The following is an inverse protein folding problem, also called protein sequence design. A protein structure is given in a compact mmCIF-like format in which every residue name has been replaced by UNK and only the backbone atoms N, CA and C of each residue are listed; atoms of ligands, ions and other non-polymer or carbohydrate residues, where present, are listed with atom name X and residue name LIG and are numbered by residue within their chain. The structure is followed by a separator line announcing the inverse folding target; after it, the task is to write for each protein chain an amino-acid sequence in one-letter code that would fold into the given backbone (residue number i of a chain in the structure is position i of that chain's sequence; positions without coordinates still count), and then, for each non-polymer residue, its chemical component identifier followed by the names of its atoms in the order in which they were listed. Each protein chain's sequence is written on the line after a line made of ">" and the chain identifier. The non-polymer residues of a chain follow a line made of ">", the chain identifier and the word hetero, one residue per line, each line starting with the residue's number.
data_IF_116476262538
#
_entry.id   IF_116476262538
#
_cell.length_a   1.000
_cell.length_b   1.000
_cell.length_c   1.000
_cell.angle_alpha   90.00
_cell.angle_beta   90.00
_cell.angle_gamma   90.00
#
_symmetry.space_group_name_H-M   'P 1'
#
loop_
_entity.id
_entity.type
_entity.pdbx_description
1 polymer ?
#
# COMPACT_ATOMS: atom_id res chain seq x y z
N UNK A 1 4.26 48.93 16.05
CA UNK A 1 2.85 49.19 14.70
C UNK A 1 3.09 48.11 13.43
N UNK A 2 3.66 48.00 12.70
CA UNK A 2 3.55 47.30 11.81
C UNK A 2 3.54 45.44 11.96
N UNK A 3 4.91 45.30 12.76
CA UNK A 3 4.90 43.99 13.37
C UNK A 3 3.92 43.39 14.68
N UNK A 4 3.27 44.44 15.28
CA UNK A 4 1.98 44.35 16.18
C UNK A 4 0.92 44.12 15.27
N UNK A 5 0.65 45.13 14.55
CA UNK A 5 -1.11 44.76 13.46
C UNK A 5 -0.63 43.68 13.10
N UNK A 6 0.13 42.58 12.66
CA UNK A 6 0.64 41.48 11.77
C UNK A 6 0.63 40.47 12.68
N UNK A 7 1.13 40.36 14.15
CA UNK A 7 0.82 39.52 15.35
C UNK A 7 -0.34 39.62 15.91
N UNK A 8 -1.31 40.25 16.01
CA UNK A 8 -2.80 40.30 16.43
C UNK A 8 -3.67 39.77 15.28
N UNK A 9 -3.64 40.11 13.84
CA UNK A 9 -4.63 39.32 12.82
C UNK A 9 -4.30 37.79 12.39
N UNK A 10 -2.31 37.77 12.88
CA UNK A 10 -1.59 36.39 12.93
C UNK A 10 -2.32 35.71 13.95
N UNK A 11 -2.30 36.22 14.98
CA UNK A 11 -2.97 35.32 16.48
C UNK A 11 -4.26 35.35 16.60
N UNK A 12 -5.09 35.82 16.16
CA UNK A 12 -6.98 35.78 15.69
C UNK A 12 -6.55 34.55 14.77
N UNK A 13 -5.91 34.74 13.88
CA UNK A 13 -6.42 33.28 12.87
C UNK A 13 -6.01 32.17 13.23
N UNK A 14 -4.59 32.31 13.95
CA UNK A 14 -4.22 30.97 14.94
C UNK A 14 -5.25 30.57 16.17
N UNK A 15 -6.06 31.67 17.06
CA UNK A 15 -6.49 31.32 17.90
C UNK A 15 -8.04 30.54 17.39
N UNK A 16 -8.19 31.03 16.44
CA UNK A 16 -9.44 30.30 15.19
C UNK A 16 -9.32 29.09 14.51
N UNK A 17 -7.76 28.65 14.40
CA UNK A 17 -7.95 27.23 13.36
C UNK A 17 -7.93 26.21 14.23
N UNK A 18 -8.35 25.19 13.88
CA UNK A 18 -8.32 23.82 14.26
C UNK A 18 -7.31 22.94 13.96
N UNK A 19 -6.33 22.22 14.73
CA UNK A 19 -5.20 21.20 14.75
C UNK A 19 -5.28 19.98 14.78
N UNK A 20 -4.74 19.12 14.22
CA UNK A 20 -4.52 17.73 14.81
C UNK A 20 -3.09 17.90 15.20
N UNK A 21 -2.62 16.82 16.67
CA UNK A 21 -1.84 16.50 17.38
C UNK A 21 -1.27 15.03 16.79
N UNK A 22 -0.58 14.62 16.40
CA UNK A 22 -0.36 13.35 15.76
C UNK A 22 0.96 12.78 16.22
N UNK A 23 0.97 11.41 16.95
CA UNK A 23 2.25 10.39 16.87
C UNK A 23 2.81 10.71 15.76
N UNK A 24 4.41 10.64 16.07
CA UNK A 24 5.07 10.05 14.69
C UNK A 24 6.45 9.28 15.43
N UNK A 25 6.32 8.03 16.30
CA UNK A 25 6.66 7.24 16.62
C UNK A 25 8.21 6.93 15.87
N UNK A 26 9.66 7.34 16.12
CA UNK A 26 11.02 6.91 15.78
C UNK A 26 11.38 5.13 16.43
N UNK A 27 11.51 4.19 15.07
CA UNK A 27 12.06 3.38 15.05
C UNK A 27 13.30 2.90 14.68
N UNK A 28 14.22 2.49 14.89
CA UNK A 28 15.37 2.27 14.01
C UNK A 28 15.67 1.45 12.92
N UNK A 29 14.34 0.45 12.99
CA UNK A 29 14.31 0.05 11.78
C UNK A 29 12.78 -0.17 11.11
N UNK A 30 12.98 0.12 9.98
CA UNK A 30 11.55 0.49 9.34
C UNK A 30 9.99 -0.46 9.33
N UNK A 31 10.50 -1.56 9.76
CA UNK A 31 10.17 -2.78 9.47
C UNK A 31 9.02 -2.89 11.09
N UNK A 32 10.03 -2.13 12.10
CA UNK A 32 9.11 -2.17 13.55
C UNK A 32 8.34 -1.05 13.10
N UNK A 33 8.26 -0.35 12.64
CA UNK A 33 7.52 0.84 12.30
C UNK A 33 5.82 0.82 12.19
N UNK A 34 5.50 -0.46 12.00
CA UNK A 34 4.13 -0.77 11.55
C UNK A 34 3.17 -0.71 12.43
N UNK A 35 3.50 0.04 13.22
CA UNK A 35 2.55 0.19 14.22
C UNK A 35 1.17 0.94 14.68
N UNK A 36 0.66 0.01 13.84
CA UNK A 36 -0.74 0.80 13.66
C UNK A 36 -2.09 0.85 14.65
N UNK A 37 -2.29 2.20 14.86
CA UNK A 37 -3.19 2.13 16.38
C UNK A 37 -2.59 2.37 17.20
N UNK A 38 -1.13 2.18 17.76
CA UNK A 38 -0.67 2.39 18.82
C UNK A 38 -0.47 3.91 19.87
N UNK A 39 -0.57 4.34 18.83
CA UNK A 39 -0.24 5.92 19.41
C UNK A 39 -1.31 6.74 19.20
N UNK A 40 -1.72 7.76 20.51
CA UNK A 40 -2.81 8.29 20.31
C UNK A 40 -3.01 9.31 19.41
N UNK A 41 -4.29 10.07 18.51
CA UNK A 41 -4.06 11.06 17.78
C UNK A 41 -4.95 12.02 18.01
N UNK A 42 -4.74 13.20 18.47
CA UNK A 42 -6.25 13.96 18.66
C UNK A 42 -6.00 15.10 17.80
N UNK A 43 -7.47 15.76 17.36
CA UNK A 43 -8.33 16.25 16.45
C UNK A 43 -9.18 17.41 17.22
N UNK A 44 -9.15 18.50 16.46
CA UNK A 44 -10.32 19.20 16.43
C UNK A 44 -9.89 20.42 17.73
N UNK A 45 -8.09 20.34 17.76
CA UNK A 45 -7.71 21.41 18.95
C UNK A 45 -7.38 22.52 18.61
N UNK A 46 -7.99 23.86 19.76
CA UNK A 46 -7.79 24.73 19.50
C UNK A 46 -6.39 25.19 19.34
N UNK A 47 -5.92 26.08 19.63
CA UNK A 47 -4.30 26.47 19.39
C UNK A 47 -3.94 26.67 21.53
N UNK A 48 -4.56 26.85 22.33
CA UNK A 48 -4.87 26.64 23.88
C UNK A 48 -4.50 25.09 24.48
N UNK A 49 -4.94 24.33 23.02
CA UNK A 49 -5.48 22.93 23.82
C UNK A 49 -3.98 22.09 22.75
N UNK A 50 -3.44 22.39 22.28
CA UNK A 50 -2.68 21.54 21.64
C UNK A 50 -1.43 20.94 22.57
N UNK A 51 -1.24 22.12 23.72
CA UNK A 51 0.00 21.40 24.51
C UNK A 51 -0.71 19.99 25.38
N UNK A 52 -2.05 20.40 25.91
CA UNK A 52 -2.67 19.02 25.94
C UNK A 52 -2.59 17.94 25.36
N UNK A 53 -2.72 18.03 23.64
CA UNK A 53 -2.88 17.00 23.28
C UNK A 53 -1.04 16.59 23.07
N UNK A 54 -0.05 17.09 22.62
CA UNK A 54 1.00 16.80 22.53
C UNK A 54 1.39 16.14 23.95
N UNK A 55 1.06 16.18 25.33
CA UNK A 55 1.48 15.41 26.94
C UNK A 55 0.50 13.98 26.81
N UNK A 56 -1.03 14.66 25.93
CA UNK A 56 -1.35 13.14 25.41
C UNK A 56 -0.71 11.83 24.57
N UNK A 57 0.34 12.26 23.56
CA UNK A 57 0.52 12.00 22.51
C UNK A 57 1.77 11.14 23.21
N UNK A 58 2.35 11.68 24.86
CA UNK A 58 3.82 11.50 24.95
C UNK A 58 2.65 10.09 26.10
N UNK A 59 1.93 10.50 26.59
CA UNK A 59 1.20 9.30 27.44
C UNK A 59 0.62 8.47 27.13
N UNK A 60 0.13 8.13 25.44
CA UNK A 60 -0.01 7.30 25.23
C UNK A 60 1.06 5.95 24.72
N UNK A 61 2.42 6.49 25.13
CA UNK A 61 3.17 5.17 24.24
C UNK A 61 3.81 4.64 25.65
N UNK A 62 3.34 4.98 26.79
CA UNK A 62 2.99 4.17 27.93
C UNK A 62 1.94 3.35 28.53
N UNK A 63 0.63 3.65 27.64
CA UNK A 63 -0.81 3.00 27.08
C UNK A 63 -0.33 1.13 27.44
N UNK A 64 -0.81 0.45 27.89
CA UNK A 64 -0.90 -1.18 28.09
C UNK A 64 -0.73 -1.76 26.60
N UNK A 65 -1.60 -0.85 25.78
CA UNK A 65 -1.70 -1.50 24.33
C UNK A 65 0.19 -0.75 23.52
N UNK A 66 0.37 0.13 23.69
CA UNK A 66 1.74 -0.13 23.46
C UNK A 66 2.95 -0.29 24.02
N UNK A 67 2.56 -0.74 25.31
CA UNK A 67 3.72 -1.31 25.98
C UNK A 67 3.88 -2.77 25.57
N UNK A 68 2.93 -3.40 26.30
CA UNK A 68 2.27 -4.84 25.32
C UNK A 68 2.77 -4.77 23.57
N UNK A 69 2.45 -4.15 23.08
CA UNK A 69 3.30 -4.23 21.82
C UNK A 69 4.94 -4.30 21.73
N UNK A 70 5.09 -3.22 22.56
CA UNK A 70 6.97 -3.59 22.44
C UNK A 70 7.31 -4.50 22.88
N UNK A 71 6.78 -4.96 24.21
CA UNK A 71 7.03 -6.20 24.67
C UNK A 71 7.50 -7.20 23.62
N UNK A 72 6.50 -7.33 23.28
CA UNK A 72 6.22 -8.34 22.20
C UNK A 72 6.77 -8.30 21.20
N UNK A 73 7.23 -7.49 20.62
CA UNK A 73 8.27 -7.00 19.29
C UNK A 73 9.46 -6.65 19.70
N UNK A 74 10.20 -7.08 20.92
CA UNK A 74 11.20 -6.95 21.44
C UNK A 74 12.23 -5.81 21.43
N UNK A 75 11.07 -4.91 21.70
CA UNK A 75 11.71 -3.26 21.66
C UNK A 75 11.97 -3.00 23.05
N UNK A 76 12.50 -1.18 22.66
CA UNK A 76 13.08 -0.51 24.00
C UNK A 76 11.55 -0.25 24.80
N UNK A 77 11.25 -0.37 25.83
CA UNK A 77 10.68 0.45 26.88
C UNK A 77 10.71 1.56 26.51
N UNK A 78 11.51 2.64 26.93
CA UNK A 78 11.77 3.67 26.20
C UNK A 78 12.17 4.31 25.13
N UNK A 79 11.29 4.82 24.47
CA UNK A 79 11.24 5.13 22.80
C UNK A 79 10.73 6.71 22.55
N UNK A 80 11.57 7.21 22.03
CA UNK A 80 11.34 8.98 21.20
C UNK A 80 10.25 8.78 21.05
N UNK A 81 9.51 9.60 20.93
CA UNK A 81 7.66 9.97 20.23
C UNK A 81 7.96 11.31 19.94
N UNK A 82 8.14 11.60 18.62
CA UNK A 82 7.71 12.95 17.91
C UNK A 82 6.34 13.26 17.67
N UNK A 83 6.23 14.75 17.84
CA UNK A 83 4.65 14.86 17.80
C UNK A 83 4.54 15.70 16.63
N UNK A 84 3.34 15.63 15.57
CA UNK A 84 3.39 16.55 14.23
C UNK A 84 2.19 17.18 15.29
N UNK A 85 2.39 18.69 15.12
CA UNK A 85 1.18 19.65 15.13
C UNK A 85 0.75 20.36 13.34
N UNK A 86 -0.50 19.40 13.11
CA UNK A 86 -0.87 19.60 11.78
C UNK A 86 -2.14 20.88 12.03
N UNK A 87 -2.13 21.35 10.58
CA UNK A 87 -3.52 22.18 10.64
C UNK A 87 -4.81 21.50 10.21
N UNK A 88 -6.19 21.36 10.61
CA UNK A 88 -6.87 20.65 10.59
C UNK A 88 -7.46 21.20 9.11
N UNK A 89 -7.47 19.91 7.98
CA UNK A 89 -8.22 20.68 6.57
C UNK A 89 -10.02 20.17 6.98
N UNK A 90 -10.80 21.18 6.91
CA UNK A 90 -12.07 21.43 6.69
C UNK A 90 -12.97 20.49 5.66
N UNK A 91 -12.93 18.89 5.63
CA UNK A 91 -13.02 18.06 5.19
C UNK A 91 -14.37 18.13 4.67
N UNK A 92 -14.79 17.52 3.43
CA UNK A 92 -16.23 17.15 3.52
C UNK A 92 -16.45 15.83 3.37
N UNK A 93 -15.40 14.89 3.10
CA UNK A 93 -15.31 13.52 3.03
C UNK A 93 -13.30 13.45 3.16
N UNK A 94 -13.07 12.42 3.82
CA UNK A 94 -12.02 11.93 3.68
C UNK A 94 -11.61 10.25 3.98
N UNK A 95 -10.40 9.94 3.76
CA UNK A 95 -10.45 8.07 3.85
C UNK A 95 -9.06 7.92 3.73
N UNK A 96 -9.11 6.50 3.03
CA UNK A 96 -7.70 5.98 2.77
C UNK A 96 -7.38 5.71 1.51
N UNK A 97 -6.87 5.66 0.72
CA UNK A 97 -5.65 5.47 -0.65
C UNK A 97 -4.87 4.36 -0.05
N UNK A 98 -5.06 3.09 -0.86
CA UNK A 98 -4.06 2.13 -1.10
C UNK A 98 -3.72 1.91 -2.27
N UNK A 99 -2.44 2.02 -2.67
CA UNK A 99 -2.08 1.82 -4.11
C UNK A 99 -1.78 0.93 -4.88
N UNK A 100 -1.76 -0.52 -4.16
CA UNK A 100 -2.19 -1.72 -4.64
C UNK A 100 -2.91 -2.36 -3.64
N UNK A 101 -3.64 -3.58 -4.27
CA UNK A 101 -4.71 -4.67 -3.95
C UNK A 101 -4.24 -4.61 -2.20
N UNK A 102 -4.77 -4.59 -1.41
CA UNK A 102 -4.38 -4.94 0.31
C UNK A 102 -4.44 -6.77 0.45
N UNK A 103 -5.10 -7.21 -0.11
CA UNK A 103 -5.18 -8.38 0.16
C UNK A 103 -4.23 -9.61 -1.17
N UNK A 104 -4.23 -9.22 -2.17
CA UNK A 104 -3.66 -9.77 -2.64
C UNK A 104 -2.09 -9.07 -3.65
N UNK A 105 -1.74 -7.67 -2.71
CA UNK A 105 -1.02 -7.14 -3.76
C UNK A 105 -0.37 -6.21 -4.78
N UNK A 106 -1.71 -6.81 -5.66
CA UNK A 106 -1.86 -6.69 -7.23
C UNK A 106 -1.81 -4.98 -7.79
N UNK A 107 -0.57 -4.45 -8.12
CA UNK A 107 -0.09 -3.49 -8.31
C UNK A 107 -0.65 -2.16 -9.69
N UNK A 108 -1.59 -3.40 -10.40
CA UNK A 108 -2.53 -2.62 -10.99
C UNK A 108 -3.71 -2.56 -10.72
N UNK A 109 -3.79 -2.73 -9.05
CA UNK A 109 -5.20 -2.20 -8.67
C UNK A 109 -5.16 -0.94 -7.42
N UNK A 110 -5.85 0.23 -7.65
CA UNK A 110 -5.69 1.18 -6.46
C UNK A 110 -7.17 1.25 -5.66
N UNK A 111 -6.76 0.71 -4.87
CA UNK A 111 -8.27 0.59 -3.74
C UNK A 111 -8.71 2.30 -2.50
N UNK A 112 -9.63 2.69 -2.90
CA UNK A 112 -9.96 4.23 -1.96
C UNK A 112 -11.22 3.59 -1.13
N UNK A 113 -10.97 3.82 0.11
CA UNK A 113 -11.89 3.81 0.98
C UNK A 113 -12.28 5.49 1.48
N UNK A 114 -13.62 5.86 1.24
CA UNK A 114 -14.10 7.20 1.88
C UNK A 114 -15.21 7.45 2.42
N UNK A 115 -15.24 8.31 3.55
CA UNK A 115 -16.46 8.82 4.27
C UNK A 115 -16.47 10.34 4.64
N UNK A 116 -17.83 10.10 4.68
CA UNK A 116 -18.00 11.84 5.26
C UNK A 116 -17.08 12.43 6.34
N UNK A 117 -17.05 13.86 6.51
CA UNK A 117 -16.20 13.99 7.32
C UNK A 117 -14.73 13.94 7.68
N UNK A 118 -14.11 14.13 8.80
CA UNK A 118 -12.67 13.56 8.95
C UNK A 118 -12.37 12.63 8.46
N UNK A 119 -11.67 12.07 7.50
CA UNK A 119 -10.96 10.65 7.36
C UNK A 119 -10.76 9.53 8.36
N UNK A 120 -10.46 10.20 9.68
CA UNK A 120 -9.77 9.53 10.71
C UNK A 120 -10.81 8.09 11.40
N UNK A 121 -12.36 8.41 11.22
CA UNK A 121 -13.08 7.15 11.28
C UNK A 121 -13.02 6.23 10.31
N UNK A 122 -12.47 6.04 9.27
CA UNK A 122 -12.39 5.52 7.88
C UNK A 122 -10.95 4.56 8.37
N UNK A 123 -9.96 5.41 8.63
CA UNK A 123 -8.70 5.03 9.09
C UNK A 123 -8.31 4.19 10.31
N UNK A 124 -9.47 4.12 11.51
CA UNK A 124 -9.50 3.64 12.15
C UNK A 124 -10.55 2.53 12.50
N UNK A 125 -11.31 2.45 11.26
CA UNK A 125 -12.35 0.93 11.21
C UNK A 125 -13.24 0.83 11.90
N UNK A 126 -13.36 2.61 12.01
CA UNK A 126 -15.01 2.68 12.98
C UNK A 126 -16.24 2.76 12.40
N UNK A 127 -16.17 3.50 10.86
CA UNK A 127 -16.85 3.54 9.86
C UNK A 127 -16.43 2.96 8.87
N UNK A 128 -17.63 2.15 8.47
CA UNK A 128 -17.30 1.26 7.05
C UNK A 128 -17.90 2.54 5.90
N UNK A 129 -16.84 2.75 5.24
CA UNK A 129 -17.22 4.05 3.62
C UNK A 129 -17.12 3.11 2.37
N UNK A 130 -17.49 4.37 1.88
CA UNK A 130 -17.74 3.61 0.40
C UNK A 130 -16.22 3.17 -0.43
N UNK A 131 -16.51 2.44 -0.88
CA UNK A 131 -15.33 1.32 -2.00
C UNK A 131 -14.54 1.64 -3.05
N UNK A 132 -14.06 2.32 -3.59
CA UNK A 132 -13.71 2.24 -5.01
C UNK A 132 -12.51 1.52 -5.59
N UNK A 133 -12.87 0.82 -6.71
CA UNK A 133 -11.25 0.32 -6.98
C UNK A 133 -11.63 0.55 -8.54
N UNK A 134 -10.15 1.32 -8.47
CA UNK A 134 -9.52 1.87 -10.05
C UNK A 134 -8.51 1.27 -10.73
N UNK A 135 -8.36 0.74 -11.31
CA UNK A 135 -7.30 -0.20 -12.50
C UNK A 135 -6.58 0.87 -13.17
N UNK A 136 -5.58 0.12 -12.88
CA UNK A 136 -4.30 0.52 -13.95
C UNK A 136 -3.98 -0.16 -15.12
N UNK A 137 -3.83 0.78 -16.21
CA UNK A 137 -3.67 -0.12 -17.48
C UNK A 137 -2.09 -0.42 -17.26
N UNK A 138 -1.49 -1.40 -18.16
CA UNK A 138 -0.73 -2.25 -17.98
C UNK A 138 1.00 -1.56 -18.57
N UNK A 139 0.49 -0.18 -18.97
CA UNK A 139 1.65 0.36 -19.07
C UNK A 139 1.46 1.90 -18.73
N UNK A 140 2.09 3.14 -18.92
CA UNK A 140 2.04 4.51 -18.40
C UNK A 140 0.87 5.22 -19.23
N UNK A 141 1.18 4.57 -20.44
CA UNK A 141 -0.24 5.51 -21.64
C UNK A 141 -1.31 4.73 -21.38
N UNK A 142 -1.96 3.98 -20.78
CA UNK A 142 -3.22 2.98 -20.54
C UNK A 142 -3.63 3.81 -19.09
N UNK A 143 -5.03 4.27 -19.46
CA UNK A 143 -5.59 5.17 -18.27
C UNK A 143 -5.69 4.50 -17.00
N UNK A 144 -6.10 5.30 -16.31
CA UNK A 144 -7.01 4.52 -15.15
C UNK A 144 -8.29 4.46 -15.39
N UNK A 145 -9.23 3.45 -15.04
CA UNK A 145 -10.35 3.38 -14.95
C UNK A 145 -11.46 2.76 -13.41
N UNK A 146 -12.24 3.13 -13.36
CA UNK A 146 -13.27 2.74 -11.96
C UNK A 146 -13.64 1.24 -12.34
N UNK A 147 -13.52 0.50 -12.01
CA UNK A 147 -14.06 -0.66 -12.43
C UNK A 147 -15.02 -1.68 -11.21
N UNK A 148 -15.08 -0.86 -10.05
CA UNK A 148 -15.88 -1.19 -8.85
C UNK A 148 -16.09 -0.25 -8.46
N UNK A 149 -17.63 0.04 -7.74
CA UNK A 149 -17.53 1.24 -6.60
C UNK A 149 -18.80 0.58 -5.65
N UNK A 150 -18.76 0.67 -4.37
CA UNK A 150 -19.85 -0.09 -3.55
C UNK A 150 -20.14 1.31 -2.41
N UNK A 151 -20.88 1.41 -2.03
CA UNK A 151 -21.68 2.69 -1.58
C UNK A 151 -21.66 1.74 0.35
N UNK A 152 -21.16 2.22 0.71
CA UNK A 152 -20.89 1.85 2.45
C UNK A 152 -22.29 2.45 3.74
N UNK A 153 -22.05 1.58 4.97
CA UNK A 153 -22.86 2.03 5.52
C UNK A 153 -23.11 3.81 5.90
N UNK A 154 -22.00 4.26 6.21
CA UNK A 154 -21.66 5.09 6.89
C UNK A 154 -22.42 6.45 7.53
N UNK A 155 -23.01 5.03 8.36
CA UNK A 155 -24.03 5.45 9.85
C UNK A 155 -23.60 6.46 10.30
N UNK A 156 -22.52 7.04 10.74
CA UNK A 156 -21.70 8.17 11.75
C UNK A 156 -20.36 8.93 10.84
N UNK A 157 -20.60 10.21 11.24
CA UNK A 157 -19.16 10.48 10.98
C UNK A 157 -17.86 11.33 11.90
N UNK A 158 -17.11 11.78 11.98
CA UNK A 158 -16.30 12.32 12.60
C UNK A 158 -16.40 14.14 12.33
N UNK A 159 -16.86 14.88 13.17
CA UNK A 159 -17.16 16.19 12.61
C UNK A 159 -15.45 17.14 12.96
N UNK A 160 -15.54 18.06 12.45
CA UNK A 160 -14.10 18.61 12.29
C UNK A 160 -13.43 18.54 13.82
N UNK A 161 -14.32 18.72 15.49
CA UNK A 161 -13.66 18.77 16.62
C UNK A 161 -13.73 17.45 16.90
N UNK A 162 -13.84 15.94 16.20
CA UNK A 162 -13.26 14.97 16.85
C UNK A 162 -14.71 13.84 17.28
N UNK A 163 -16.20 14.34 17.16
CA UNK A 163 -17.23 14.32 17.95
C UNK A 163 -17.80 13.17 16.68
N UNK A 164 -18.33 12.19 17.21
CA UNK A 164 -19.07 11.28 15.93
C UNK A 164 -20.41 11.85 16.04
N UNK A 165 -20.69 12.22 14.65
CA UNK A 165 -22.04 12.44 14.15
C UNK A 165 -23.38 11.57 12.97
N UNK A 166 -24.47 11.39 13.55
CA UNK A 166 -24.92 10.83 12.80
C UNK A 166 -24.88 11.44 11.03
N UNK A 167 -24.72 10.09 10.19
CA UNK A 167 -25.18 10.94 9.12
C UNK A 167 -26.76 10.77 8.58
N UNK A 168 -27.71 11.92 8.37
CA UNK A 168 -28.95 11.04 7.60
C UNK A 168 -28.93 10.07 6.24
N UNK A 169 -29.81 9.21 6.67
CA UNK A 169 -30.17 8.36 5.39
C UNK A 169 -30.04 8.85 4.08
N UNK A 170 -30.53 9.67 3.84
CA UNK A 170 -30.39 10.21 2.36
C UNK A 170 -28.96 10.68 1.55
N UNK A 171 -27.87 11.11 2.79
CA UNK A 171 -26.85 10.74 2.61
C UNK A 171 -25.96 9.84 2.62
N UNK A 172 -26.66 8.45 3.28
CA UNK A 172 -25.94 7.21 3.54
C UNK A 172 -26.18 6.53 2.12
N UNK A 173 -27.41 6.57 1.79
CA UNK A 173 -27.76 5.87 0.04
C UNK A 173 -27.07 6.76 -1.13
N UNK A 174 -25.97 7.57 -0.36
CA UNK A 174 -25.26 8.21 -1.84
C UNK A 174 -23.26 7.56 -1.54
N UNK A 175 -22.70 8.02 -2.69
CA UNK A 175 -21.44 7.83 -2.40
C UNK A 175 -21.06 8.99 -1.62
N UNK A 176 -19.92 9.26 -0.69
CA UNK A 176 -19.75 10.26 -0.39
C UNK A 176 -18.54 11.05 -0.55
N UNK A 177 -18.00 10.98 -2.49
CA UNK A 177 -17.32 11.46 -2.69
C UNK A 177 -17.75 11.02 -4.39
N UNK A 178 -17.31 11.81 -5.27
CA UNK A 178 -18.06 12.19 -6.76
C UNK A 178 -16.62 10.83 -7.55
N UNK A 179 -17.06 10.41 -9.16
CA UNK A 179 -16.79 9.72 -9.85
C UNK A 179 -15.22 10.07 -9.93
N UNK A 180 -15.16 11.62 -10.60
CA UNK A 180 -14.22 12.46 -10.80
C UNK A 180 -13.11 13.28 -9.81
N UNK A 181 -13.78 12.19 -8.23
CA UNK A 181 -12.72 12.83 -7.25
C UNK A 181 -12.03 11.43 -6.92
N UNK A 182 -12.57 10.68 -7.36
CA UNK A 182 -11.94 9.37 -7.19
C UNK A 182 -11.13 8.66 -8.34
N UNK A 183 -11.32 9.35 -9.22
CA UNK A 183 -9.87 9.24 -10.17
C UNK A 183 -8.78 10.45 -9.83
N UNK A 184 -8.92 11.44 -9.69
CA UNK A 184 -8.00 12.72 -9.26
C UNK A 184 -6.99 11.79 -7.95
N UNK A 185 -8.00 11.00 -7.06
CA UNK A 185 -7.02 10.18 -5.97
C UNK A 185 -6.40 9.13 -6.52
N UNK A 186 -7.25 8.55 -7.58
CA UNK A 186 -6.37 7.21 -8.34
C UNK A 186 -4.61 8.05 -9.12
N UNK A 187 -5.25 8.83 -9.49
CA UNK A 187 -4.14 9.59 -10.13
C UNK A 187 -2.71 9.82 -9.07
N UNK A 188 -2.71 10.50 -8.38
CA UNK A 188 -2.09 10.79 -6.99
C UNK A 188 -1.34 9.59 -6.68
N UNK A 189 -2.14 8.52 -6.48
CA UNK A 189 -2.14 7.46 -6.03
C UNK A 189 -1.12 6.76 -6.56
N UNK A 190 -0.98 6.49 -8.10
CA UNK A 190 0.16 6.28 -9.15
C UNK A 190 1.18 7.13 -9.17
N UNK A 191 1.10 8.53 -9.25
CA UNK A 191 2.45 9.04 -8.78
C UNK A 191 2.89 8.67 -7.70
N UNK A 192 2.68 8.68 -6.72
CA UNK A 192 3.07 8.56 -5.15
C UNK A 192 3.57 6.88 -5.50
N UNK A 193 2.98 6.10 -5.71
CA UNK A 193 3.29 4.55 -6.07
C UNK A 193 4.63 4.78 -6.98
N UNK A 194 4.54 5.55 -7.79
CA UNK A 194 5.75 5.23 -8.87
C UNK A 194 7.15 6.08 -7.88
N UNK A 195 6.62 7.31 -7.29
CA UNK A 195 7.85 8.02 -7.00
C UNK A 195 8.42 7.24 -5.34
N UNK A 196 7.81 5.96 -5.26
CA UNK A 196 8.23 5.55 -3.86
C UNK A 196 8.80 4.08 -4.03
N UNK A 197 8.55 3.62 -5.35
CA UNK A 197 8.34 2.34 -6.03
C UNK A 197 7.78 1.25 -4.96
N UNK A 198 6.99 1.41 -4.41
CA UNK A 198 6.55 0.02 -3.08
C UNK A 198 4.82 0.86 -2.58
N UNK A 199 4.33 -0.03 -2.24
CA UNK A 199 3.21 -0.26 -1.90
C UNK A 199 2.48 0.75 -0.55
N UNK A 200 1.86 1.93 -1.19
CA UNK A 200 1.72 3.36 -0.25
C UNK A 200 0.16 2.89 0.56
N UNK A 201 -0.13 3.38 1.94
CA UNK A 201 -1.10 3.26 2.65
C UNK A 201 -0.81 4.97 2.81
N UNK A 202 -2.18 5.59 1.99
CA UNK A 202 -2.10 7.06 2.33
C UNK A 202 -3.31 7.44 3.03
N UNK A 203 -3.84 8.51 3.97
CA UNK A 203 -4.55 8.96 4.10
C UNK A 203 -4.97 10.28 3.99
N UNK A 204 -6.45 11.15 3.06
CA UNK A 204 -6.46 12.03 2.48
C UNK A 204 -7.60 12.66 2.96
N UNK A 205 -8.09 14.14 2.50
CA UNK A 205 -8.96 14.79 2.84
C UNK A 205 -9.60 15.53 1.32
N UNK A 206 -10.45 15.49 1.38
CA UNK A 206 -11.21 16.72 0.42
C UNK A 206 -12.49 17.62 0.74
N UNK A 207 -11.78 19.01 0.55
CA UNK A 207 -12.75 20.05 0.74
C UNK A 207 -14.06 20.44 -0.61
N UNK A 208 -15.10 20.65 -0.27
CA UNK A 208 -15.90 21.22 -1.02
C UNK A 208 -16.94 22.44 -0.13
N UNK A 209 -16.93 23.86 -1.03
CA UNK A 209 -16.99 23.80 -2.76
C UNK A 209 -15.69 23.82 -3.02
N UNK A 210 -14.66 24.18 -2.60
CA UNK A 210 -13.33 24.76 -2.84
C UNK A 210 -12.45 23.45 -3.81
N UNK A 211 -12.82 22.21 -3.60
CA UNK A 211 -12.76 20.97 -4.29
C UNK A 211 -11.17 20.73 -4.34
N UNK A 212 -10.44 20.82 -3.08
CA UNK A 212 -9.12 20.68 -2.94
C UNK A 212 -8.61 19.20 -2.16
N UNK A 213 -8.30 18.21 -2.79
CA UNK A 213 -7.30 17.04 -2.08
C UNK A 213 -6.29 17.79 -1.23
N UNK A 214 -6.10 17.62 0.13
CA UNK A 214 -5.16 17.32 1.05
C UNK A 214 -4.97 15.82 1.20
N UNK A 215 -3.16 15.61 0.97
CA UNK A 215 -2.58 14.66 1.81
C UNK A 215 -2.39 14.58 3.02
N UNK A 216 -2.78 14.21 4.11
CA UNK A 216 -2.44 14.07 5.21
C UNK A 216 -1.52 13.26 5.70
N UNK A 217 -1.12 12.11 5.21
CA UNK A 217 -0.72 10.93 5.49
C UNK A 217 0.15 10.49 4.49
N UNK A 218 1.18 9.72 4.45
CA UNK A 218 1.91 8.83 3.46
C UNK A 218 2.70 7.86 4.34
N UNK A 219 2.82 6.67 4.19
CA UNK A 219 3.50 5.54 4.82
C UNK A 219 3.47 3.99 3.80
N UNK A 220 4.80 3.20 3.90
CA UNK A 220 4.36 2.10 3.56
C UNK A 220 2.80 1.39 3.94
N UNK A 221 2.43 0.44 2.91
CA UNK A 221 1.57 -1.00 3.32
C UNK A 221 2.28 -1.45 4.22
N UNK A 222 1.11 -2.13 5.07
CA UNK A 222 2.17 -2.86 6.13
C UNK A 222 2.35 -4.22 5.62
N UNK A 223 2.35 -4.93 4.55
CA UNK A 223 2.55 -5.84 3.96
C UNK A 223 3.09 -5.97 2.70
N UNK A 224 3.94 -4.41 1.93
CA UNK A 224 4.62 -4.52 1.35
C UNK A 224 6.31 -5.27 1.73
N UNK A 225 6.48 -5.50 2.47
CA UNK A 225 7.73 -6.43 2.88
C UNK A 225 7.16 -7.56 3.00
N UNK A 226 6.51 -8.07 2.88
CA UNK A 226 6.24 -9.65 2.22
C UNK A 226 5.48 -9.81 0.95
N UNK A 227 6.01 -11.38 0.74
CA UNK A 227 5.83 -11.85 -0.06
C UNK A 227 4.29 -11.18 -0.84
N UNK A 228 3.32 -11.26 -1.81
CA UNK A 228 2.29 -11.15 -2.22
C UNK A 228 1.64 -12.33 -3.00
N UNK A 229 0.75 -12.56 -3.16
CA UNK A 229 -0.10 -13.25 -3.80
C UNK A 229 0.57 -13.17 -5.53
N UNK A 230 0.21 -12.06 -6.04
CA UNK A 230 0.48 -11.40 -6.56
C UNK A 230 2.17 -11.78 -6.87
N UNK A 231 3.36 -11.53 -6.44
CA UNK A 231 4.45 -11.52 -6.26
C UNK A 231 4.52 -12.99 -6.42
N UNK A 232 4.06 -13.72 -5.75
CA UNK A 232 4.22 -15.42 -5.91
C UNK A 232 3.55 -16.02 -7.11
N UNK A 233 2.40 -15.55 -7.45
CA UNK A 233 2.11 -15.86 -9.11
C UNK A 233 2.21 -15.24 -10.71
N UNK A 234 3.04 -14.08 -10.27
CA UNK A 234 4.01 -13.29 -10.96
C UNK A 234 5.47 -13.71 -11.01
N UNK A 235 5.83 -14.29 -9.88
CA UNK A 235 7.42 -14.24 -10.43
C UNK A 235 7.73 -14.94 -11.19
N UNK A 236 8.74 -14.48 -12.16
CA UNK A 236 8.30 -15.02 -13.65
C UNK A 236 9.79 -16.38 -13.14
N UNK A 237 9.24 -17.64 -13.51
CA UNK A 237 10.38 -18.72 -13.83
C UNK A 237 10.75 -18.72 -14.95
N UNK A 238 10.10 -17.78 -16.13
CA UNK A 238 10.86 -18.07 -17.49
C UNK A 238 11.95 -17.67 -17.67
N UNK A 239 12.67 -17.90 -18.78
CA UNK A 239 13.79 -17.43 -19.14
C UNK A 239 13.74 -16.32 -20.11
N UNK A 240 14.79 -15.61 -19.65
CA UNK A 240 15.28 -14.39 -20.93
C UNK A 240 16.13 -14.85 -21.66
N UNK A 241 15.25 -14.52 -23.17
CA UNK A 241 16.03 -14.96 -24.28
C UNK A 241 17.90 -14.44 -24.27
N UNK A 242 18.51 -15.30 -24.27
CA UNK A 242 20.14 -14.24 -23.97
C UNK A 242 20.78 -14.97 -25.27
N UNK A 243 22.03 -14.12 -25.78
CA UNK A 243 23.15 -15.10 -26.79
C UNK A 243 23.87 -16.11 -25.97
N UNK A 244 23.34 -16.87 -24.79
CA UNK A 244 24.50 -17.66 -24.14
C UNK A 244 23.81 -18.05 -22.86
N UNK A 245 23.78 -19.24 -22.81
CA UNK A 245 22.53 -20.20 -21.81
C UNK A 245 24.13 -20.17 -20.16
N UNK A 246 23.37 -19.25 -19.54
CA UNK A 246 23.80 -18.75 -17.85
C UNK A 246 23.25 -19.83 -16.96
N UNK A 247 23.59 -21.00 -16.91
CA UNK A 247 23.62 -21.78 -15.36
C UNK A 247 24.14 -20.69 -13.91
N UNK A 248 23.17 -20.55 -13.01
CA UNK A 248 23.38 -20.14 -11.54
C UNK A 248 23.14 -20.74 -10.68
N UNK A 249 23.96 -21.24 -9.67
CA UNK A 249 24.02 -22.07 -8.30
C UNK A 249 23.79 -20.87 -7.08
N UNK A 250 23.47 -19.80 -7.52
CA UNK A 250 23.19 -18.57 -6.84
C UNK A 250 21.66 -19.00 -5.43
N UNK A 251 20.79 -20.13 -6.03
CA UNK A 251 19.58 -20.27 -5.38
C UNK A 251 19.85 -21.90 -4.76
N UNK A 252 20.88 -22.64 -5.18
CA UNK A 252 20.98 -24.11 -4.61
C UNK A 252 21.55 -24.20 -2.96
N UNK A 253 22.11 -23.44 -2.51
CA UNK A 253 22.37 -23.20 -1.23
C UNK A 253 20.72 -23.01 -0.40
N UNK A 254 20.10 -22.73 -0.80
CA UNK A 254 18.56 -22.19 -0.37
C UNK A 254 17.77 -23.37 -0.15
N UNK A 255 17.67 -24.31 -1.74
CA UNK A 255 16.72 -25.74 -1.98
C UNK A 255 17.83 -27.04 -1.41
N UNK A 256 19.05 -26.77 -1.53
CA UNK A 256 20.04 -27.73 -1.43
C UNK A 256 20.70 -27.54 0.03
N UNK A 257 20.50 -27.62 1.07
CA UNK A 257 21.47 -27.30 2.43
C UNK A 257 22.46 -28.19 2.84
N UNK A 258 22.61 -29.02 1.79
CA UNK A 258 23.74 -30.74 1.74
C UNK A 258 24.23 -30.58 0.31
N UNK A 259 25.25 -30.82 0.63
CA UNK A 259 26.67 -31.28 -0.35
C UNK A 259 25.75 -31.92 -1.61
N UNK A 260 25.57 -31.72 -3.26
CA UNK A 260 24.55 -32.11 -4.20
C UNK A 260 25.69 -33.19 -4.71
N UNK A 261 25.65 -34.29 -4.83
CA UNK A 261 26.59 -34.97 -5.60
C UNK A 261 26.66 -35.18 -7.23
N UNK A 262 27.48 -34.91 -8.26
CA UNK A 262 27.62 -35.00 -9.02
C UNK A 262 26.77 -36.21 -10.65
N UNK A 263 26.61 -37.05 -9.87
CA UNK A 263 24.83 -37.82 -10.17
C UNK A 263 23.71 -37.25 -10.07
N UNK A 264 23.45 -36.49 -9.10
CA UNK A 264 21.95 -35.75 -8.60
C UNK A 264 22.31 -34.90 -9.80
N UNK A 265 23.35 -33.97 -10.00
CA UNK A 265 23.07 -32.70 -10.69
C UNK A 265 22.95 -33.08 -11.88
N UNK A 266 23.54 -34.64 -12.53
CA UNK A 266 23.36 -34.95 -13.84
C UNK A 266 22.13 -35.55 -14.10
N UNK A 267 21.35 -36.12 -12.87
CA UNK A 267 19.41 -36.10 -13.21
C UNK A 267 18.77 -35.53 -13.74
N UNK A 268 19.10 -34.34 -12.22
CA UNK A 268 18.05 -33.37 -12.36
C UNK A 268 18.13 -32.38 -13.93
N UNK A 269 19.56 -32.14 -14.43
CA UNK A 269 19.50 -31.44 -15.68
C UNK A 269 19.18 -32.67 -16.53
N UNK A 270 19.13 -33.60 -17.02
CA UNK A 270 18.68 -34.64 -18.06
C UNK A 270 17.11 -34.12 -17.82
N UNK A 271 16.70 -34.35 -16.48
CA UNK A 271 14.86 -34.44 -16.33
C UNK A 271 14.46 -32.68 -16.38
N UNK A 272 15.80 -31.71 -16.90
CA UNK A 272 14.71 -30.11 -16.95
C UNK A 272 14.67 -30.19 -18.27
N UNK A 273 15.45 -30.91 -19.10
CA UNK A 273 15.06 -30.66 -20.76
C UNK A 273 14.37 -29.51 -21.52
N UNK A 274 14.91 -27.99 -21.58
CA UNK A 274 14.02 -27.45 -21.87
C UNK A 274 13.61 -27.16 -23.06
N UNK A 275 13.30 -28.43 -23.78
CA UNK A 275 12.55 -29.07 -24.62
C UNK A 275 10.69 -28.86 -23.94
N UNK A 276 10.74 -29.39 -23.04
CA UNK A 276 8.93 -29.32 -22.28
C UNK A 276 8.82 -28.50 -21.98
N UNK A 277 9.17 -26.73 -22.07
CA UNK A 277 8.38 -25.98 -22.23
C UNK A 277 8.27 -24.65 -22.83
N UNK A 278 8.07 -25.48 -24.30
CA UNK A 278 8.10 -24.73 -25.56
C UNK A 278 6.81 -24.95 -25.89
N UNK A 279 5.66 -23.95 -25.52
CA UNK A 279 4.34 -23.67 -25.73
C UNK A 279 4.33 -24.29 -27.47
N UNK A 280 3.77 -25.02 -27.52
CA UNK A 280 3.24 -25.39 -29.41
C UNK A 280 2.35 -24.35 -29.58
N UNK A 281 3.54 -23.48 -30.20
CA UNK A 281 2.80 -22.63 -31.60
C UNK A 281 2.61 -23.69 -32.35
N UNK A 282 1.54 -24.53 -32.43
CA UNK A 282 0.52 -25.30 -34.29
C UNK A 282 0.30 -24.34 -34.79
N UNK A 283 1.03 -23.81 -35.96
CA UNK A 283 0.92 -23.56 -36.87
C UNK A 283 1.74 -24.53 -38.05
N UNK A 284 0.43 -25.68 -38.35
CA UNK A 284 1.18 -26.68 -39.56
C UNK A 284 0.70 -26.17 -40.45
N UNK A 285 1.30 -25.03 -41.19
CA UNK A 285 1.19 -24.59 -43.06
C UNK A 285 2.80 -24.49 -43.06
N UNK A 286 3.56 -25.11 -43.56
CA UNK A 286 4.22 -25.17 -45.07
C UNK A 286 5.13 -26.20 -45.24
N UNK A 287 4.63 -27.13 -46.17
CA UNK A 287 6.08 -27.59 -46.57
C UNK A 287 7.10 -26.94 -48.03
N UNK A 288 8.07 -27.07 -47.31
CA UNK A 288 9.05 -27.05 -48.16
C UNK A 288 10.61 -26.77 -48.33
N UNK A 289 11.39 -28.08 -48.22
CA UNK A 289 12.82 -28.31 -48.79
C UNK A 289 14.09 -26.98 -47.54
N UNK A 290 14.89 -27.91 -47.74
CA UNK A 290 16.31 -27.54 -47.04
C UNK A 290 17.05 -26.52 -46.29
N UNK A 291 17.84 -27.01 -45.23
CA UNK A 291 19.33 -25.95 -44.89
C UNK A 291 19.13 -24.85 -44.67
N UNK A 292 18.76 -24.69 -43.41
CA UNK A 292 19.57 -23.74 -41.97
C UNK A 292 17.60 -23.75 -41.05
N UNK A 293 18.19 -24.28 -40.17
CA UNK A 293 17.50 -23.85 -39.00
C UNK A 293 17.96 -22.63 -38.67
N UNK A 294 16.84 -21.33 -38.25
CA UNK A 294 17.76 -20.19 -38.00
C UNK A 294 18.11 -20.75 -36.46
N UNK A 295 19.24 -20.03 -35.87
CA UNK A 295 19.68 -19.89 -34.68
C UNK A 295 18.74 -19.91 -33.96
N UNK A 296 18.06 -20.82 -33.71
CA UNK A 296 16.53 -20.15 -32.23
C UNK A 296 17.31 -19.99 -31.26
N UNK A 297 16.90 -18.48 -30.00
CA UNK A 297 17.28 -18.55 -28.94
C UNK A 297 17.23 -19.16 -28.37
N UNK A 298 18.30 -19.98 -27.57
CA UNK A 298 17.79 -20.78 -26.43
C UNK A 298 17.80 -19.74 -25.12
N UNK A 299 16.40 -20.76 -24.85
CA UNK A 299 15.98 -19.58 -23.38
C UNK A 299 16.72 -20.19 -22.37
N UNK A 300 16.95 -18.86 -21.62
CA UNK A 300 18.17 -18.83 -20.64
C UNK A 300 16.98 -19.62 -19.60
N UNK A 301 17.40 -21.23 -18.90
CA UNK A 301 16.63 -21.49 -17.86
C UNK A 301 17.14 -21.18 -16.33
N UNK A 302 16.39 -20.20 -15.40
CA UNK A 302 16.20 -20.23 -14.00
C UNK A 302 15.14 -21.11 -13.58
N UNK A 303 15.56 -22.38 -13.47
CA UNK A 303 14.64 -23.22 -12.73
C UNK A 303 14.53 -22.83 -11.07
N UNK A 304 13.81 -21.96 -10.88
CA UNK A 304 13.42 -21.95 -9.19
C UNK A 304 12.59 -23.09 -9.14
N UNK A 305 13.33 -24.27 -8.32
CA UNK A 305 12.70 -25.46 -8.31
C UNK A 305 11.80 -25.29 -7.15
N UNK A 306 11.69 -24.34 -6.45
CA UNK A 306 10.35 -23.88 -5.51
C UNK A 306 9.05 -24.18 -5.92
N UNK A 307 9.02 -24.37 -7.36
CA UNK A 307 7.71 -24.68 -7.91
C UNK A 307 7.54 -25.35 -8.47
N UNK A 308 8.29 -26.40 -9.29
CA UNK A 308 8.14 -28.02 -9.19
C UNK A 308 7.67 -28.56 -8.32
N UNK A 309 7.97 -28.31 -7.06
CA UNK A 309 7.39 -29.47 -5.68
C UNK A 309 6.17 -29.12 -5.38
N UNK A 310 6.08 -27.82 -5.52
CA UNK A 310 4.63 -27.67 -5.30
C UNK A 310 3.09 -28.30 -6.23
N UNK A 311 4.06 -28.54 -6.91
CA UNK A 311 2.70 -28.83 -8.58
C UNK A 311 2.52 -30.56 -8.50
N UNK A 312 3.34 -30.88 -7.45
CA UNK A 312 3.79 -32.88 -6.84
C UNK A 312 2.89 -33.04 -5.98
N UNK A 313 2.28 -31.90 -4.93
CA UNK A 313 1.28 -32.33 -3.98
C UNK A 313 0.10 -32.16 -4.39
N UNK A 314 -0.36 -31.78 -5.78
CA UNK A 314 -1.92 -31.27 -5.73
C UNK A 314 -2.61 -32.56 -6.53
N UNK A 315 -1.92 -33.93 -6.78
CA UNK A 315 -2.17 -34.69 -7.70
C UNK A 315 -1.80 -36.12 -6.92
N UNK A 316 -2.00 -35.93 -5.78
CA UNK A 316 -1.82 -37.57 -5.35
C UNK A 316 -3.71 -37.46 -4.10
#
# INVERSE_FOLDING_TARGET
>A
MIREKLSENKRDELCNQLWAVRSSPYFADPEQTLADGQYDTYIGFRSDRVVHGVLGVWASAFARKSVEHRHRSGLPLKSPVAVLVQRMVKSRAGGVLRTRHPSTGDPRQIHIVASYGVGIAVSSGRVEGDRFVVRRGDDDRAGLEIISQEIGEKDAKVDQFGFPRDVPQEQREKLSITNEVAMRLAAIGKEIDKLYDSARDIEWAWTCPEDKIYLLQCRPAAWDSLWTDYDLTHEISSGFTGKADTLTFAQADELFPRVVTPLTCTTILENLDPSTFVLDDDDEDDDDDDDEKPDRPSPIFIANMRVAFNYHHVSG
#
